data_IF_445273675423
#
_entry.id   IF_445273675423
#
_cell.length_a   1.000
_cell.length_b   1.000
_cell.length_c   1.000
_cell.angle_alpha   90.00
_cell.angle_beta   90.00
_cell.angle_gamma   90.00
#
_symmetry.space_group_name_H-M   'P 1'
#
loop_
_entity.id
_entity.type
_entity.pdbx_description
1 polymer ?
#
# COMPACT_ATOMS: atom_id res chain seq x y z
N UNK A 1 7.61 -21.06 -0.06
CA UNK A 1 8.04 -19.39 0.80
C UNK A 1 9.31 -19.41 1.14
N UNK A 2 10.24 -18.97 1.44
CA UNK A 2 11.64 -18.61 2.07
C UNK A 2 11.71 -17.98 3.86
N UNK A 3 12.33 -18.66 4.04
CA UNK A 3 12.66 -18.55 5.43
C UNK A 3 13.85 -18.40 6.21
N UNK A 4 14.18 -17.68 7.25
CA UNK A 4 15.48 -17.43 8.11
C UNK A 4 14.91 -16.95 9.52
N UNK A 5 14.93 -18.17 10.78
CA UNK A 5 14.66 -17.33 12.43
C UNK A 5 13.52 -16.72 12.34
N UNK A 6 12.12 -17.53 11.87
CA UNK A 6 11.20 -17.16 11.68
C UNK A 6 10.20 -17.82 13.14
N UNK A 7 10.89 -18.81 13.94
CA UNK A 7 10.28 -19.88 14.38
C UNK A 7 9.49 -19.15 15.49
N UNK A 8 9.46 -17.75 16.11
CA UNK A 8 8.84 -17.19 16.93
C UNK A 8 7.24 -16.34 16.34
N UNK A 9 7.05 -16.54 14.68
CA UNK A 9 6.00 -15.62 14.14
C UNK A 9 5.51 -16.77 12.75
N UNK A 10 6.59 -17.96 12.59
CA UNK A 10 6.22 -18.68 11.03
C UNK A 10 4.42 -19.28 11.71
N UNK A 11 4.22 -19.84 12.63
CA UNK A 11 2.93 -20.83 12.99
C UNK A 11 1.97 -20.00 12.70
N UNK A 12 1.86 -18.62 12.74
CA UNK A 12 0.21 -18.23 12.96
C UNK A 12 0.06 -18.22 11.27
N UNK A 13 0.93 -17.82 10.26
CA UNK A 13 1.30 -18.01 8.79
C UNK A 13 0.73 -18.70 8.25
N UNK A 14 1.58 -19.92 8.79
CA UNK A 14 1.21 -21.47 8.33
C UNK A 14 0.18 -21.74 8.62
N UNK A 15 -0.54 -21.98 9.35
CA UNK A 15 -1.88 -22.06 10.11
C UNK A 15 -2.94 -21.19 9.39
N UNK A 16 -2.34 -20.24 8.66
CA UNK A 16 -3.85 -19.01 8.16
C UNK A 16 -3.85 -19.71 6.32
N UNK A 17 -2.40 -20.23 5.95
CA UNK A 17 -2.29 -20.35 4.56
C UNK A 17 -3.25 -21.87 4.16
N UNK A 18 -2.88 -22.75 5.24
CA UNK A 18 -3.38 -24.17 4.99
C UNK A 18 -4.73 -24.23 4.83
N UNK A 19 -5.70 -23.31 4.76
CA UNK A 19 -7.21 -23.76 3.87
C UNK A 19 -6.72 -23.65 2.73
N UNK A 20 -6.17 -23.31 2.23
CA UNK A 20 -5.48 -22.48 0.29
C UNK A 20 -4.67 -23.33 -0.23
N UNK A 21 -4.24 -24.41 0.53
CA UNK A 21 -2.85 -25.13 -0.12
C UNK A 21 -3.28 -27.30 -0.11
N UNK A 22 -2.86 -27.44 -0.96
CA UNK A 22 -2.77 -28.50 -1.21
C UNK A 22 -0.89 -29.39 -0.70
N UNK A 23 -0.50 -28.63 -0.79
CA UNK A 23 1.10 -29.19 -0.47
C UNK A 23 1.92 -27.95 -0.03
N UNK A 24 3.11 -27.84 0.06
CA UNK A 24 4.10 -26.97 0.46
C UNK A 24 5.42 -27.41 -0.29
N UNK A 25 6.52 -26.52 0.10
CA UNK A 25 7.55 -25.74 -0.35
C UNK A 25 7.84 -24.59 0.41
N UNK A 26 9.16 -24.90 1.26
CA UNK A 26 9.74 -23.96 2.09
C UNK A 26 11.15 -24.17 2.16
N UNK A 27 11.23 -22.92 1.61
CA UNK A 27 13.05 -23.41 1.59
C UNK A 27 13.73 -22.62 2.95
N UNK A 28 14.32 -23.04 3.67
CA UNK A 28 15.19 -22.67 5.26
C UNK A 28 16.35 -21.90 4.33
N UNK A 29 17.06 -20.64 5.08
CA UNK A 29 18.06 -20.16 4.66
C UNK A 29 18.90 -19.57 5.27
N UNK A 30 19.11 -21.01 6.46
CA UNK A 30 19.94 -21.05 7.32
C UNK A 30 19.55 -20.74 8.81
N UNK A 31 18.22 -21.27 8.96
CA UNK A 31 17.63 -20.75 10.42
C UNK A 31 18.54 -21.39 11.31
N UNK A 32 18.72 -21.29 12.94
CA UNK A 32 19.36 -21.62 14.18
C UNK A 32 18.14 -21.65 14.84
N UNK A 33 16.92 -21.23 14.79
CA UNK A 33 15.89 -20.94 16.01
C UNK A 33 15.17 -22.15 16.28
N UNK A 34 14.74 -23.51 15.23
CA UNK A 34 13.89 -24.06 15.04
C UNK A 34 12.91 -24.03 14.49
N UNK A 35 13.00 -22.93 13.71
CA UNK A 35 12.15 -22.58 12.58
C UNK A 35 11.59 -23.71 11.69
N UNK A 36 12.50 -24.61 11.38
CA UNK A 36 12.45 -25.58 10.29
C UNK A 36 11.76 -27.19 11.59
N UNK A 37 11.54 -26.85 12.78
CA UNK A 37 10.54 -27.81 13.53
C UNK A 37 9.40 -27.56 13.54
N UNK A 38 9.22 -25.91 13.77
CA UNK A 38 7.56 -25.43 13.85
C UNK A 38 7.17 -25.54 12.18
N UNK A 39 7.71 -25.50 11.51
CA UNK A 39 7.16 -26.05 10.02
C UNK A 39 6.98 -27.13 9.96
N UNK A 40 7.54 -28.26 10.39
CA UNK A 40 7.51 -29.76 10.56
C UNK A 40 6.49 -30.41 11.11
N UNK A 41 6.52 -29.50 12.29
CA UNK A 41 5.14 -29.92 13.04
C UNK A 41 3.50 -29.56 12.54
N UNK A 42 3.37 -28.44 12.05
CA UNK A 42 2.37 -27.16 11.66
C UNK A 42 2.17 -27.92 10.75
N UNK A 43 3.07 -28.66 9.43
CA UNK A 43 2.68 -29.36 8.33
C UNK A 43 2.80 -30.87 8.35
N UNK A 44 2.88 -31.41 9.61
CA UNK A 44 2.96 -33.16 9.33
C UNK A 44 2.06 -34.14 8.64
N UNK A 45 1.14 -33.43 8.89
CA UNK A 45 -0.23 -34.39 8.24
C UNK A 45 -0.49 -33.65 6.95
N UNK A 46 0.18 -32.84 6.42
CA UNK A 46 0.15 -31.94 5.00
C UNK A 46 1.23 -32.28 3.99
N UNK A 47 0.87 -33.23 2.72
CA UNK A 47 2.25 -33.26 2.17
C UNK A 47 3.26 -31.94 1.36
N UNK A 48 4.21 -32.29 1.56
CA UNK A 48 5.81 -31.30 1.02
C UNK A 48 6.63 -31.24 1.64
N UNK A 49 7.58 -30.61 1.34
CA UNK A 49 8.73 -30.70 1.59
C UNK A 49 9.53 -29.28 2.05
N UNK A 50 10.65 -29.21 2.89
CA UNK A 50 11.13 -28.40 3.60
C UNK A 50 12.41 -28.61 2.91
N UNK A 51 13.73 -27.65 2.36
CA UNK A 51 14.87 -27.68 1.91
C UNK A 51 15.44 -26.71 2.60
N UNK A 52 16.70 -26.99 2.57
CA UNK A 52 18.19 -26.36 3.00
C UNK A 52 18.78 -25.78 1.66
N UNK A 53 19.48 -24.54 2.18
CA UNK A 53 20.13 -23.61 1.12
C UNK A 53 20.43 -22.54 1.47
N UNK A 54 21.91 -22.26 1.25
CA UNK A 54 22.55 -21.20 1.11
C UNK A 54 21.50 -19.69 1.18
N UNK A 55 21.74 -18.70 1.85
CA UNK A 55 21.42 -17.60 1.09
C UNK A 55 21.67 -16.73 0.07
N UNK A 56 21.27 -16.80 -1.09
CA UNK A 56 22.07 -16.41 -2.14
C UNK A 56 20.97 -15.07 -2.40
N UNK A 57 20.86 -14.13 -1.79
CA UNK A 57 19.57 -12.84 -2.11
C UNK A 57 18.30 -13.24 -1.78
N UNK A 58 17.41 -12.47 -1.93
CA UNK A 58 16.05 -12.25 -1.69
C UNK A 58 15.38 -12.94 -3.53
N UNK A 59 15.38 -12.36 -4.35
CA UNK A 59 15.43 -12.96 -5.62
C UNK A 59 16.13 -14.49 -5.38
N UNK A 60 17.00 -14.49 -5.38
CA UNK A 60 17.99 -15.85 -5.82
C UNK A 60 17.32 -16.66 -4.94
N UNK A 61 16.81 -16.60 -3.83
CA UNK A 61 16.42 -17.64 -3.16
C UNK A 61 15.24 -17.86 -3.11
N UNK A 62 14.29 -16.77 -3.71
CA UNK A 62 12.75 -17.12 -3.89
C UNK A 62 12.84 -17.84 -5.39
N UNK A 63 13.50 -17.57 -6.29
CA UNK A 63 13.87 -18.40 -7.13
C UNK A 63 14.13 -19.51 -7.30
N UNK A 64 15.10 -20.02 -6.40
CA UNK A 64 15.23 -21.73 -6.23
C UNK A 64 13.81 -22.13 -5.32
N UNK A 65 13.39 -21.37 -4.86
CA UNK A 65 12.27 -21.90 -4.28
C UNK A 65 11.09 -21.98 -5.31
N UNK A 66 10.65 -21.40 -6.09
CA UNK A 66 9.98 -21.66 -7.38
C UNK A 66 10.36 -22.52 -8.13
N UNK A 67 11.81 -22.97 -8.33
CA UNK A 67 12.30 -24.25 -8.90
C UNK A 67 11.93 -25.42 -8.32
N UNK A 68 12.18 -25.37 -6.72
CA UNK A 68 11.40 -26.77 -6.25
C UNK A 68 10.75 -27.02 -6.14
N UNK A 69 9.48 -26.05 -6.20
CA UNK A 69 7.87 -26.12 -6.69
C UNK A 69 7.02 -26.30 -7.46
N UNK A 70 7.78 -26.20 -8.58
CA UNK A 70 7.40 -26.38 -10.22
C UNK A 70 6.73 -27.30 -10.25
N UNK A 71 7.04 -28.62 -10.07
CA UNK A 71 6.65 -29.94 -10.78
C UNK A 71 5.61 -30.71 -9.37
N UNK A 72 5.11 -29.80 -8.52
CA UNK A 72 4.58 -30.01 -7.17
C UNK A 72 3.25 -29.84 -7.10
N UNK A 73 2.67 -28.69 -8.03
CA UNK A 73 1.63 -27.80 -8.32
C UNK A 73 1.12 -27.16 -9.16
N UNK A 74 0.00 -27.56 -9.54
CA UNK A 74 -0.49 -26.55 -10.75
C UNK A 74 -0.01 -24.78 -10.55
N UNK A 75 -0.48 -24.23 -9.86
CA UNK A 75 -0.29 -22.96 -9.05
C UNK A 75 0.50 -23.06 -7.40
N UNK A 76 1.45 -21.73 -7.82
CA UNK A 76 1.98 -21.56 -6.81
C UNK A 76 1.86 -20.10 -5.50
N UNK A 77 1.29 -20.14 -4.78
CA UNK A 77 0.96 -19.21 -3.46
C UNK A 77 1.79 -18.21 -2.90
N UNK A 78 2.52 -17.23 -3.13
CA UNK A 78 3.42 -16.32 -2.13
C UNK A 78 2.87 -15.50 -0.80
N UNK A 79 3.32 -16.37 0.20
CA UNK A 79 3.23 -15.37 1.53
C UNK A 79 4.58 -15.46 2.11
N UNK A 80 5.09 -13.85 2.83
CA UNK A 80 5.87 -13.75 3.93
C UNK A 80 5.84 -14.19 4.75
N UNK A 81 6.71 -15.11 5.78
CA UNK A 81 6.30 -15.98 7.22
C UNK A 81 6.20 -14.84 8.21
N UNK A 82 5.98 -13.91 8.18
CA UNK A 82 5.51 -12.52 9.35
C UNK A 82 4.23 -12.42 8.66
N UNK A 83 3.51 -12.32 7.72
CA UNK A 83 1.95 -12.85 6.99
C UNK A 83 1.07 -13.72 7.76
N UNK A 84 -0.18 -12.98 7.37
CA UNK A 84 -1.31 -14.04 7.20
C UNK A 84 -2.38 -14.00 6.05
N UNK A 85 -3.18 -15.07 5.74
CA UNK A 85 -4.11 -15.25 4.88
C UNK A 85 -5.28 -14.60 6.06
N UNK A 86 -6.07 -13.62 5.29
CA UNK A 86 -7.37 -13.73 5.92
C UNK A 86 -8.29 -14.12 4.54
N UNK A 87 -9.00 -15.42 5.19
CA UNK A 87 -10.49 -15.81 4.31
C UNK A 87 -11.55 -15.60 4.58
N UNK A 88 -12.27 -15.65 3.70
CA UNK A 88 -13.96 -15.06 3.73
C UNK A 88 -14.55 -15.81 4.09
N UNK A 89 -15.57 -16.34 5.23
CA UNK A 89 -16.21 -17.34 5.63
C UNK A 89 -17.08 -18.14 4.33
N UNK A 90 -16.86 -19.01 4.50
CA UNK A 90 -17.26 -20.24 3.34
C UNK A 90 -16.39 -20.21 1.99
N UNK A 91 -15.68 -19.52 1.38
CA UNK A 91 -14.30 -19.11 0.45
C UNK A 91 -14.01 -20.75 -0.06
N UNK A 92 -14.04 -20.71 -1.00
CA UNK A 92 -13.92 -22.01 -1.92
C UNK A 92 -12.88 -21.90 -3.12
N UNK A 93 -11.82 -22.14 -3.68
CA UNK A 93 -11.22 -21.98 -4.48
C UNK A 93 -11.57 -22.29 -5.40
N UNK A 94 -11.80 -21.02 -6.75
CA UNK A 94 -12.50 -20.83 -8.07
C UNK A 94 -11.59 -21.76 -8.94
N UNK A 95 -11.78 -22.24 -10.30
CA UNK A 95 -11.30 -22.71 -11.22
C UNK A 95 -10.23 -21.42 -11.35
N UNK A 96 -8.53 -21.79 -11.22
CA UNK A 96 -8.08 -20.93 -11.79
C UNK A 96 -7.97 -20.95 -13.50
N UNK A 97 -8.04 -19.65 -14.62
CA UNK A 97 -8.04 -19.55 -15.57
C UNK A 97 -6.61 -18.70 -15.98
N UNK A 98 -6.65 -17.91 -15.54
CA UNK A 98 -5.25 -17.05 -15.52
C UNK A 98 -4.12 -17.99 -15.22
N UNK A 99 -3.22 -16.88 -16.11
CA UNK A 99 -1.57 -17.23 -15.30
C UNK A 99 -0.83 -16.97 -14.35
N UNK A 100 -1.69 -15.83 -13.83
CA UNK A 100 -0.84 -14.99 -12.71
C UNK A 100 -2.32 -14.45 -11.64
N UNK A 101 -1.87 -14.45 -10.35
CA UNK A 101 -3.43 -13.68 -9.52
C UNK A 101 -2.78 -12.69 -8.82
N UNK A 102 -3.52 -11.62 -9.01
CA UNK A 102 -3.42 -10.15 -7.99
C UNK A 102 -4.18 -10.56 -6.33
N UNK A 103 -3.85 -10.10 -5.73
CA UNK A 103 -3.98 -10.66 -3.91
C UNK A 103 -4.22 -9.52 -3.31
N UNK A 104 -4.88 -9.01 -2.77
CA UNK A 104 -5.45 -7.85 -2.06
C UNK A 104 -4.42 -7.77 -0.52
N UNK A 105 -3.04 -7.51 -0.67
CA UNK A 105 -2.18 -6.89 0.34
C UNK A 105 -2.95 -5.54 1.65
N UNK A 106 -3.26 -6.09 2.74
CA UNK A 106 -3.52 -5.07 3.59
C UNK A 106 -2.99 -4.83 4.24
N UNK A 107 -2.24 -4.03 4.80
CA UNK A 107 -1.79 -2.86 6.22
C UNK A 107 -2.73 -2.21 6.91
N UNK A 108 -2.16 -1.72 7.87
CA UNK A 108 -3.34 -0.96 8.83
C UNK A 108 -4.48 -0.24 8.06
N UNK A 109 -3.53 0.50 6.71
CA UNK A 109 -4.63 1.73 6.41
C UNK A 109 -4.57 1.51 5.17
N UNK A 110 -3.77 0.94 4.20
CA UNK A 110 -3.58 0.96 3.12
C UNK A 110 -3.90 -0.29 2.51
N UNK A 111 -4.52 -0.42 1.19
CA UNK A 111 -4.68 -2.17 0.65
C UNK A 111 -3.80 -1.57 -0.84
N UNK A 112 -3.11 -2.54 -0.88
CA UNK A 112 -2.28 -2.47 -2.49
C UNK A 112 -2.41 -3.75 -3.16
N UNK A 113 -2.23 -3.92 -4.07
CA UNK A 113 -2.28 -5.82 -4.74
C UNK A 113 -0.64 -6.25 -5.12
N UNK A 114 -0.28 -7.30 -4.99
CA UNK A 114 0.54 -8.38 -5.17
C UNK A 114 0.50 -9.09 -5.85
N UNK A 115 1.22 -9.19 -7.04
CA UNK A 115 1.10 -10.70 -8.00
C UNK A 115 1.49 -11.71 -7.08
N UNK A 116 0.43 -12.47 -6.41
CA UNK A 116 1.02 -13.29 -5.47
C UNK A 116 0.46 -14.95 -5.38
N UNK A 117 0.11 -15.50 -6.28
CA UNK A 117 0.00 -16.80 -7.13
C UNK A 117 0.09 -16.38 -8.59
N UNK A 118 0.83 -17.85 -9.21
CA UNK A 118 1.33 -17.74 -10.61
C UNK A 118 1.22 -19.16 -10.95
N UNK A 119 0.76 -19.24 -12.15
CA UNK A 119 0.51 -20.98 -12.89
C UNK A 119 1.94 -21.64 -13.08
N UNK A 120 2.48 -22.65 -12.22
CA UNK A 120 3.35 -23.36 -13.17
C UNK A 120 3.68 -23.58 -14.47
N UNK A 121 2.97 -23.60 -15.32
CA UNK A 121 3.07 -23.78 -16.76
C UNK A 121 4.09 -22.84 -17.38
N UNK A 122 4.32 -21.40 -16.29
CA UNK A 122 4.77 -20.20 -17.18
C UNK A 122 6.59 -20.59 -16.13
N UNK A 123 7.49 -19.67 -16.54
CA UNK A 123 9.07 -19.88 -16.10
C UNK A 123 9.02 -18.32 -14.84
N UNK A 124 8.35 -18.76 -14.23
CA UNK A 124 8.25 -17.66 -13.32
C UNK A 124 9.71 -17.60 -12.16
N UNK A 125 10.50 -16.27 -11.91
CA UNK A 125 11.34 -15.69 -10.92
C UNK A 125 11.07 -14.83 -10.48
N UNK A 126 12.22 -14.40 -9.51
CA UNK A 126 12.12 -13.10 -8.52
C UNK A 126 13.01 -12.33 -9.38
N UNK A 127 12.31 -11.06 -9.24
CA UNK A 127 13.68 -10.12 -9.80
C UNK A 127 13.63 -8.68 -8.75
N UNK A 128 14.89 -8.49 -8.46
CA UNK A 128 15.62 -7.39 -7.18
C UNK A 128 16.04 -7.59 -6.03
N UNK A 129 16.63 -6.63 -5.45
CA UNK A 129 17.85 -7.12 -4.48
C UNK A 129 17.09 -6.74 -3.13
N UNK A 130 16.00 -5.79 -3.31
CA UNK A 130 14.93 -6.21 -2.34
C UNK A 130 13.64 -5.45 -3.22
N UNK A 131 12.80 -5.22 -2.02
CA UNK A 131 11.28 -5.38 -3.20
C UNK A 131 10.73 -6.01 -4.15
N UNK A 132 11.42 -6.62 -4.23
CA UNK A 132 11.30 -8.13 -5.51
C UNK A 132 10.01 -8.23 -5.77
N UNK A 133 10.13 -8.52 -6.95
CA UNK A 133 8.74 -9.16 -7.69
C UNK A 133 8.99 -10.18 -8.24
N UNK A 134 7.65 -10.80 -8.79
CA UNK A 134 7.72 -12.27 -9.70
C UNK A 134 7.52 -11.77 -11.23
N UNK A 135 8.31 -11.82 -12.20
CA UNK A 135 8.63 -11.90 -13.43
C UNK A 135 8.47 -13.48 -14.14
N UNK A 136 8.19 -13.29 -15.40
CA UNK A 136 8.22 -14.37 -16.37
C UNK A 136 8.86 -14.18 -17.68
N UNK A 137 8.87 -13.05 -17.82
CA UNK A 137 9.18 -12.65 -19.74
C UNK A 137 9.00 -13.52 -20.34
N UNK A 138 7.58 -13.57 -19.97
CA UNK A 138 6.78 -14.05 -21.31
C UNK A 138 5.16 -13.03 -21.39
N UNK A 139 4.69 -13.21 -21.89
CA UNK A 139 2.81 -12.39 -21.73
C UNK A 139 2.13 -14.02 -21.41
N UNK A 140 1.43 -12.81 -20.75
CA UNK A 140 0.71 -13.82 -19.43
C UNK A 140 -0.36 -13.28 -19.27
N UNK A 141 -1.66 -14.13 -19.17
CA UNK A 141 -2.48 -13.16 -18.31
C UNK A 141 -3.13 -13.05 -16.68
N UNK A 142 -3.37 -12.20 -16.39
CA UNK A 142 -3.04 -11.72 -14.90
C UNK A 142 -4.91 -11.46 -14.25
N UNK A 143 -5.64 -11.98 -13.41
CA UNK A 143 -6.39 -12.30 -12.82
C UNK A 143 -6.37 -11.83 -11.41
N UNK A 144 -7.52 -11.22 -10.77
CA UNK A 144 -7.39 -10.82 -9.10
C UNK A 144 -8.01 -11.71 -8.70
N UNK A 145 -7.64 -12.28 -7.88
CA UNK A 145 -8.79 -13.23 -6.45
C UNK A 145 -8.99 -12.68 -5.73
N UNK A 146 -10.16 -12.89 -5.19
CA UNK A 146 -11.41 -12.33 -4.33
C UNK A 146 -11.72 -13.19 -3.75
N UNK A 147 -11.99 -13.06 -2.07
CA UNK A 147 -12.10 -14.96 -1.26
C UNK A 147 -11.07 -15.05 -0.01
N UNK A 148 -10.13 -14.06 -0.45
CA UNK A 148 -8.68 -13.95 0.63
C UNK A 148 -8.29 -13.21 0.18
N UNK A 149 -7.11 -12.14 1.18
CA UNK A 149 -6.58 -11.00 1.57
C UNK A 149 -4.79 -11.49 2.10
N UNK A 150 -4.16 -11.01 1.79
CA UNK A 150 -2.76 -11.13 2.65
C UNK A 150 -3.27 -9.96 3.35
N UNK A 151 -2.74 -9.96 4.97
CA UNK A 151 -2.89 -9.39 6.34
C UNK A 151 -0.86 -9.30 6.48
N UNK A 152 -0.55 -7.80 6.44
CA UNK A 152 0.90 -7.61 6.94
C UNK A 152 0.71 -7.48 8.42
N UNK A 153 1.20 -8.15 8.85
CA UNK A 153 1.38 -7.89 10.44
C UNK A 153 2.34 -8.06 10.95
N UNK A 154 3.86 -8.27 9.88
CA UNK A 154 5.19 -8.15 10.57
C UNK A 154 5.59 -8.70 11.83
N UNK A 155 7.00 -7.73 11.98
CA UNK A 155 7.29 -9.02 13.71
C UNK A 155 8.56 -9.96 13.08
N UNK A 156 9.17 -10.19 11.51
CA UNK A 156 9.80 -11.14 11.57
C UNK A 156 11.23 -11.03 12.23
N UNK A 157 11.85 -11.88 12.22
CA UNK A 157 13.18 -12.14 12.63
C UNK A 157 14.43 -10.15 12.36
N UNK A 158 14.09 -9.90 11.09
CA UNK A 158 14.77 -8.33 10.75
C UNK A 158 14.43 -7.66 11.56
N UNK A 159 13.26 -7.39 12.11
CA UNK A 159 12.48 -6.39 13.01
C UNK A 159 13.29 -6.42 14.24
N UNK A 160 13.71 -8.02 15.24
CA UNK A 160 13.72 -8.01 16.27
C UNK A 160 15.20 -7.53 17.01
N UNK A 161 16.13 -7.33 15.95
CA UNK A 161 17.64 -7.00 16.85
C UNK A 161 18.21 -6.14 16.57
N UNK A 162 17.65 -4.80 15.68
CA UNK A 162 18.50 -3.47 15.66
C UNK A 162 17.14 -2.29 15.90
N UNK A 163 15.94 -2.52 15.86
CA UNK A 163 15.17 -1.61 15.56
C UNK A 163 14.41 -0.78 14.39
N UNK A 164 13.89 -0.52 14.33
CA UNK A 164 13.24 0.14 12.97
C UNK A 164 13.77 0.88 11.97
N UNK A 165 14.75 1.81 12.74
CA UNK A 165 15.85 2.68 12.18
C UNK A 165 16.61 2.26 11.50
N UNK A 166 17.51 1.37 12.13
CA UNK A 166 18.35 0.42 11.37
C UNK A 166 18.30 -0.71 10.69
N UNK A 167 17.23 -1.25 11.16
CA UNK A 167 16.66 -1.98 9.40
C UNK A 167 16.33 -1.62 8.10
N UNK A 168 15.61 -0.39 8.19
CA UNK A 168 15.63 0.83 6.89
C UNK A 168 16.72 1.58 6.52
N UNK A 169 18.21 1.65 7.29
CA UNK A 169 18.92 2.01 6.86
C UNK A 169 19.76 0.56 6.03
N UNK A 170 19.70 -0.13 6.52
CA UNK A 170 20.21 -1.68 6.00
C UNK A 170 19.82 -1.69 4.60
N UNK A 171 18.18 -1.78 4.62
CA UNK A 171 18.02 -1.82 3.12
C UNK A 171 17.79 -0.79 2.29
N UNK A 172 18.29 0.88 2.38
CA UNK A 172 18.63 1.45 1.87
C UNK A 172 19.93 1.37 1.24
N UNK A 173 20.75 0.70 2.43
CA UNK A 173 22.17 0.53 1.85
C UNK A 173 22.36 -0.57 0.81
N UNK A 174 21.55 -1.56 0.59
CA UNK A 174 21.06 -2.58 0.20
C UNK A 174 21.15 -2.44 -1.62
N UNK A 175 19.63 -1.06 -1.36
CA UNK A 175 19.71 -0.42 -2.60
C UNK A 175 20.40 0.09 -3.60
N UNK A 176 21.06 0.90 -2.30
CA UNK A 176 22.39 1.78 -3.07
C UNK A 176 23.38 1.18 -3.63
N UNK A 177 23.87 -0.06 -3.14
CA UNK A 177 24.20 -1.47 -3.92
C UNK A 177 23.95 -1.82 -5.28
N UNK A 178 22.29 -2.09 -5.27
CA UNK A 178 21.41 -2.86 -6.43
C UNK A 178 22.00 -1.52 -7.27
N UNK A 179 21.89 0.04 -7.18
CA UNK A 179 22.16 1.09 -8.01
C UNK A 179 23.11 0.96 -8.67
N UNK A 180 24.31 0.73 -7.89
CA UNK A 180 26.07 0.63 -8.56
C UNK A 180 26.12 -0.06 -9.60
N UNK A 181 24.71 -1.33 -9.91
CA UNK A 181 24.90 -1.76 -10.96
C UNK A 181 24.03 -1.88 -11.86
N UNK A 182 22.42 -1.19 -11.70
CA UNK A 182 21.29 -0.88 -12.05
C UNK A 182 21.31 0.54 -12.20
N UNK A 183 22.16 1.50 -12.26
CA UNK A 183 22.06 3.00 -12.14
C UNK A 183 20.62 3.28 -12.89
N UNK A 184 19.80 2.99 -13.47
CA UNK A 184 18.74 3.36 -13.80
C UNK A 184 17.62 2.82 -13.62
N UNK A 185 17.43 1.47 -12.39
CA UNK A 185 16.32 1.04 -12.01
C UNK A 185 15.63 1.56 -11.38
N UNK A 186 14.70 2.22 -12.13
CA UNK A 186 13.73 2.84 -10.96
C UNK A 186 12.93 2.41 -10.03
N UNK A 187 12.61 1.24 -9.92
CA UNK A 187 12.20 0.38 -8.72
C UNK A 187 13.31 0.89 -7.10
N UNK A 188 14.31 0.36 -7.18
CA UNK A 188 15.17 0.44 -6.82
C UNK A 188 15.54 2.19 -5.96
N UNK A 189 15.43 2.93 -7.11
CA UNK A 189 15.49 4.69 -6.30
C UNK A 189 14.27 5.13 -5.29
N UNK A 190 12.82 4.26 -6.10
CA UNK A 190 11.37 4.44 -5.23
C UNK A 190 11.53 3.82 -4.06
N UNK A 191 12.03 2.21 -3.74
CA UNK A 191 12.32 1.67 -2.36
C UNK A 191 13.42 2.30 -1.75
N UNK A 192 14.34 2.97 -2.59
CA UNK A 192 15.51 4.03 -1.49
C UNK A 192 14.54 4.90 -0.95
N UNK A 193 14.42 5.75 -1.60
CA UNK A 193 13.29 6.81 -1.09
C UNK A 193 12.64 6.43 0.19
N UNK A 194 11.50 5.27 0.19
CA UNK A 194 11.03 4.89 1.20
C UNK A 194 11.89 4.05 2.25
N UNK A 195 12.96 3.65 1.94
CA UNK A 195 13.95 3.06 3.02
C UNK A 195 14.40 4.62 3.97
N UNK A 196 14.81 5.28 3.05
CA UNK A 196 15.20 6.72 3.72
C UNK A 196 13.82 7.38 4.76
N UNK A 197 13.02 7.42 3.92
CA UNK A 197 11.60 8.21 5.21
C UNK A 197 11.69 7.22 6.04
N UNK A 198 11.46 5.69 6.14
CA UNK A 198 11.14 4.98 7.12
C UNK A 198 12.54 4.65 7.89
N UNK A 199 13.88 5.49 7.60
CA UNK A 199 14.44 5.57 8.40
C UNK A 199 14.44 6.88 9.19
N UNK A 200 13.90 7.70 9.30
CA UNK A 200 14.17 9.19 9.28
C UNK A 200 14.88 10.19 9.26
N UNK A 201 15.29 10.18 7.34
CA UNK A 201 15.99 10.67 6.72
C UNK A 201 15.29 11.28 5.63
N UNK A 202 14.64 12.49 6.14
CA UNK A 202 13.47 12.75 5.37
C UNK A 202 14.13 13.88 4.26
N UNK A 203 15.29 14.21 4.19
CA UNK A 203 16.18 15.46 3.05
C UNK A 203 16.38 13.63 2.07
N UNK A 204 17.27 12.87 2.28
CA UNK A 204 17.75 12.18 1.57
C UNK A 204 16.50 11.45 0.70
N UNK A 205 15.28 10.98 1.23
CA UNK A 205 14.13 10.96 1.36
C UNK A 205 13.51 11.51 -0.01
N UNK A 206 13.35 13.00 0.34
CA UNK A 206 13.04 13.99 -0.52
C UNK A 206 13.54 13.73 -1.85
N UNK A 207 15.16 13.62 -2.42
CA UNK A 207 15.98 13.85 -3.15
C UNK A 207 15.65 12.54 -3.75
N UNK A 208 15.39 11.24 -3.44
CA UNK A 208 15.54 10.37 -3.96
C UNK A 208 13.93 10.21 -4.47
N UNK A 209 12.89 10.36 -4.12
CA UNK A 209 11.46 10.74 -4.78
C UNK A 209 11.60 11.93 -5.84
N UNK A 210 12.17 13.10 -5.81
CA UNK A 210 12.71 13.72 -6.31
C UNK A 210 13.10 12.99 -7.90
N UNK A 211 14.29 12.70 -7.58
CA UNK A 211 14.68 11.53 -8.58
C UNK A 211 13.62 10.55 -9.40
N UNK A 212 13.26 9.81 -8.70
CA UNK A 212 12.74 8.83 -8.88
C UNK A 212 11.18 9.65 -10.32
N UNK A 213 10.87 10.55 -9.71
CA UNK A 213 9.55 11.24 -10.17
C UNK A 213 10.29 11.72 -11.92
N UNK A 214 11.32 12.00 -11.80
CA UNK A 214 11.74 12.46 -13.20
C UNK A 214 12.50 11.12 -14.05
N UNK A 215 12.35 9.81 -13.57
CA UNK A 215 12.61 8.59 -14.43
C UNK A 215 11.38 8.00 -15.00
N UNK A 216 10.61 8.48 -15.19
CA UNK A 216 9.03 7.86 -15.48
C UNK A 216 9.66 6.52 -15.78
N UNK A 217 8.69 5.98 -16.73
CA UNK A 217 8.23 4.66 -16.36
C UNK A 217 6.58 4.00 -15.60
N UNK A 218 6.58 3.50 -14.65
CA UNK A 218 4.77 3.15 -13.89
C UNK A 218 4.73 4.24 -13.40
N UNK A 219 3.30 4.59 -14.24
CA UNK A 219 2.95 5.76 -13.41
C UNK A 219 2.29 5.97 -11.91
N UNK A 220 1.71 4.50 -11.34
CA UNK A 220 2.14 4.57 -10.32
C UNK A 220 2.69 5.33 -8.91
N UNK A 221 4.20 4.14 -9.41
CA UNK A 221 5.49 5.21 -8.80
C UNK A 221 5.61 6.18 -8.92
N UNK A 222 5.38 6.75 -10.49
CA UNK A 222 5.73 8.40 -10.44
C UNK A 222 4.78 9.44 -9.58
N UNK A 223 3.28 8.81 -9.31
CA UNK A 223 2.76 9.47 -8.72
C UNK A 223 2.62 9.63 -7.28
N UNK A 224 2.89 7.88 -6.74
CA UNK A 224 3.44 7.78 -5.45
C UNK A 224 4.74 8.76 -4.84
N UNK A 225 5.61 9.10 -5.92
CA UNK A 225 6.68 9.72 -5.70
C UNK A 225 6.57 11.44 -5.56
N UNK A 226 5.97 11.72 -6.82
CA UNK A 226 5.53 13.25 -6.27
C UNK A 226 4.60 13.67 -4.82
N UNK A 227 3.92 12.50 -4.42
CA UNK A 227 2.85 12.96 -3.32
C UNK A 227 3.59 12.74 -1.94
N UNK A 228 4.78 11.62 -2.13
CA UNK A 228 5.19 11.65 -0.61
C UNK A 228 6.28 12.26 -0.88
N UNK A 229 7.14 12.99 -2.06
CA UNK A 229 8.34 14.46 -1.94
C UNK A 229 7.36 15.34 -1.13
N UNK A 230 5.73 15.77 -1.54
CA UNK A 230 4.96 16.95 -1.16
C UNK A 230 5.21 16.59 0.31
N UNK A 231 4.80 15.62 0.57
CA UNK A 231 4.52 15.49 2.18
C UNK A 231 5.70 15.57 2.95
N UNK A 232 6.82 14.95 2.41
CA UNK A 232 8.42 15.16 3.01
C UNK A 232 8.57 16.75 3.07
N UNK A 233 8.36 17.67 1.99
CA UNK A 233 8.58 18.66 1.23
C UNK A 233 7.99 19.64 3.06
N UNK A 234 6.85 19.11 3.51
CA UNK A 234 5.50 19.67 4.17
C UNK A 234 6.09 19.54 5.43
N UNK A 235 6.92 18.34 5.80
CA UNK A 235 7.68 17.95 7.42
C UNK A 235 8.85 18.68 7.35
N UNK A 236 9.49 18.84 6.52
CA UNK A 236 11.37 19.75 6.33
C UNK A 236 10.66 21.64 6.70
N UNK A 237 9.19 21.83 6.48
CA UNK A 237 9.09 23.09 6.61
C UNK A 237 9.27 23.83 5.47
N UNK A 238 8.87 23.17 3.90
CA UNK A 238 9.46 24.09 2.82
C UNK A 238 7.86 25.23 2.90
N UNK A 239 8.49 26.21 2.28
CA UNK A 239 7.34 26.62 1.48
C UNK A 239 6.20 26.97 1.09
N UNK A 240 5.07 27.03 1.65
CA UNK A 240 3.43 26.77 1.00
C UNK A 240 3.43 26.63 -0.55
N UNK A 241 4.09 27.44 -1.45
CA UNK A 241 4.12 27.75 -2.85
C UNK A 241 4.90 26.46 -3.07
N UNK A 242 5.83 25.97 -3.02
CA UNK A 242 6.55 24.38 -3.08
C UNK A 242 5.23 23.42 -2.81
N UNK A 243 4.49 23.29 -2.00
CA UNK A 243 3.96 22.54 -1.72
C UNK A 243 2.77 22.36 -2.60
N UNK A 244 2.30 23.29 -2.97
CA UNK A 244 1.11 23.23 -3.66
C UNK A 244 1.63 22.92 -5.44
N UNK A 245 2.31 23.53 -5.82
CA UNK A 245 3.27 22.64 -7.32
C UNK A 245 3.91 21.44 -7.24
N UNK A 246 4.21 20.74 -5.75
CA UNK A 246 4.72 19.33 -5.64
C UNK A 246 3.22 18.83 -5.73
N UNK A 247 2.28 19.09 -5.05
CA UNK A 247 1.15 18.36 -5.47
C UNK A 247 0.07 18.85 -6.54
N UNK A 248 0.38 20.14 -7.26
CA UNK A 248 -0.10 19.55 -8.34
C UNK A 248 0.37 18.99 -9.46
N UNK A 249 1.98 18.74 -9.56
CA UNK A 249 2.37 17.90 -10.19
C UNK A 249 2.04 16.39 -10.09
N UNK A 250 1.78 16.03 -8.42
CA UNK A 250 1.19 14.85 -8.24
C UNK A 250 -0.27 14.16 -9.06
N UNK A 251 -1.19 15.44 -9.21
CA UNK A 251 -2.52 15.48 -9.66
C UNK A 251 -2.27 15.31 -11.07
N UNK A 252 -1.03 16.02 -11.71
CA UNK A 252 -1.32 16.69 -13.65
C UNK A 252 -0.78 15.04 -13.62
N UNK A 253 0.32 14.20 -12.78
CA UNK A 253 0.88 12.95 -13.42
C UNK A 253 -0.44 11.62 -13.43
N UNK A 254 -0.87 11.63 -11.93
CA UNK A 254 -2.65 10.57 -12.15
C UNK A 254 -3.59 11.40 -11.87
N UNK A 255 -4.56 12.00 -12.84
CA UNK A 255 -5.72 13.08 -12.19
C UNK A 255 -6.76 11.98 -11.90
N UNK A 256 -6.99 10.52 -12.19
CA UNK A 256 -7.79 9.95 -11.50
C UNK A 256 -7.34 9.52 -9.80
N UNK A 257 -6.39 10.20 -9.16
CA UNK A 257 -5.81 9.93 -7.94
C UNK A 257 -6.40 11.14 -7.20
N UNK A 258 -7.26 10.84 -6.36
CA UNK A 258 -8.17 12.25 -5.52
C UNK A 258 -6.83 12.66 -4.58
N UNK A 259 -6.22 12.18 -4.06
CA UNK A 259 -5.44 11.92 -2.35
C UNK A 259 -4.50 13.96 -2.71
N UNK A 260 -3.59 13.46 -4.13
CA UNK A 260 -3.03 15.20 -4.07
C UNK A 260 -3.59 16.48 -4.00
N UNK A 261 -5.06 16.18 -4.59
CA UNK A 261 -6.29 17.32 -5.03
C UNK A 261 -7.15 17.25 -3.35
N UNK A 262 -7.28 16.39 -2.60
CA UNK A 262 -7.65 16.47 -1.32
C UNK A 262 -6.47 16.97 -0.14
N UNK A 263 -5.27 16.77 -0.43
CA UNK A 263 -4.08 17.77 0.52
C UNK A 263 -3.84 18.82 -0.15
N UNK A 264 -4.24 19.28 -1.16
CA UNK A 264 -4.62 20.61 -1.41
C UNK A 264 -5.77 21.43 -0.68
N UNK A 265 -6.99 20.71 -0.82
CA UNK A 265 -7.72 21.35 -0.43
C UNK A 265 -7.43 21.89 1.15
N UNK A 266 -7.05 20.07 1.92
CA UNK A 266 -6.05 20.63 3.50
C UNK A 266 -5.23 21.41 3.67
N UNK A 267 -4.20 21.65 2.79
CA UNK A 267 -3.16 22.68 2.49
C UNK A 267 -3.83 24.22 2.65
N UNK A 268 -4.83 24.45 2.06
CA UNK A 268 -5.27 25.59 1.58
C UNK A 268 -6.45 25.69 2.83
N UNK A 269 -6.90 25.00 3.34
CA UNK A 269 -7.55 25.22 5.12
C UNK A 269 -6.49 25.61 5.96
N UNK A 270 -5.50 24.74 5.99
CA UNK A 270 -4.55 24.86 7.09
C UNK A 270 -3.73 26.01 7.36
N UNK A 271 -3.12 26.99 6.13
CA UNK A 271 -1.99 27.78 6.02
C UNK A 271 -2.57 29.10 5.74
N UNK A 272 -3.69 29.63 6.70
CA UNK A 272 -4.58 30.80 6.44
C UNK A 272 -5.49 30.75 5.31
N UNK A 273 -7.02 30.94 5.41
CA UNK A 273 -7.76 29.98 4.85
C UNK A 273 -7.82 30.41 3.73
N UNK A 274 -7.54 29.82 3.00
CA UNK A 274 -7.77 30.23 0.87
C UNK A 274 -8.93 29.49 0.37
N UNK A 275 -9.86 29.62 1.33
CA UNK A 275 -11.42 28.80 1.32
C UNK A 275 -11.84 28.29 -0.25
N UNK A 276 -11.74 29.90 -1.21
CA UNK A 276 -11.97 29.40 -2.70
C UNK A 276 -11.26 27.92 -3.66
N UNK A 277 -9.84 28.01 -2.81
CA UNK A 277 -8.85 26.68 -3.47
C UNK A 277 -9.48 25.66 -2.32
N UNK A 278 -9.61 25.92 -1.41
CA UNK A 278 -9.83 24.66 -0.51
C UNK A 278 -11.31 24.16 -1.20
N UNK A 279 -12.21 25.38 -1.37
CA UNK A 279 -13.27 24.72 -1.91
C UNK A 279 -13.49 24.13 -3.55
N UNK A 280 -12.49 24.65 -4.15
CA UNK A 280 -12.12 24.23 -5.59
C UNK A 280 -11.80 22.66 -5.86
N UNK A 281 -10.53 22.55 -4.63
CA UNK A 281 -9.86 21.38 -4.54
C UNK A 281 -10.51 20.04 -4.29
N UNK A 282 -11.60 20.30 -3.28
CA UNK A 282 -11.80 19.61 -2.29
C UNK A 282 -13.21 18.77 -3.54
N UNK A 283 -13.83 20.00 -4.04
CA UNK A 283 -15.24 19.13 -5.04
C UNK A 283 -14.52 18.77 -6.13
N UNK A 284 -13.53 18.44 -6.64
CA UNK A 284 -12.89 18.17 -7.69
C UNK A 284 -12.30 16.63 -7.04
N UNK A 285 -11.64 16.37 -6.09
CA UNK A 285 -11.16 15.42 -5.35
C UNK A 285 -12.56 14.56 -4.91
N UNK A 286 -13.77 15.24 -4.20
CA UNK A 286 -15.00 14.58 -4.07
C UNK A 286 -15.57 14.12 -5.28
N UNK A 287 -15.14 14.22 -6.50
CA UNK A 287 -15.71 13.95 -7.77
C UNK A 287 -15.05 12.88 -8.23
N UNK A 288 -13.83 12.29 -8.14
CA UNK A 288 -13.10 11.61 -8.59
C UNK A 288 -14.02 10.29 -7.76
N UNK A 289 -14.09 9.09 -8.52
CA UNK A 289 -14.34 7.60 -8.60
C UNK A 289 -13.12 6.64 -8.04
N UNK A 290 -13.58 6.15 -7.11
CA UNK A 290 -12.47 4.74 -6.74
C UNK A 290 -11.43 4.38 -7.61
N UNK A 291 -10.42 4.83 -7.44
CA UNK A 291 -8.80 4.72 -8.38
C UNK A 291 -9.03 3.38 -8.67
N UNK A 292 -8.64 2.59 -9.95
CA UNK A 292 -8.27 0.84 -9.98
C UNK A 292 -6.88 0.79 -10.51
N UNK A 293 -6.31 2.25 -9.65
CA UNK A 293 -5.00 1.48 -9.84
C UNK A 293 -4.23 0.88 -8.22
N UNK A 294 -3.68 0.08 -8.29
CA UNK A 294 -3.17 -1.20 -7.46
C UNK A 294 -2.16 -0.93 -6.23
N UNK A 295 -1.27 0.24 -6.60
CA UNK A 295 -0.34 0.87 -5.98
C UNK A 295 -0.66 1.63 -4.62
N UNK A 296 -0.53 1.33 -3.72
CA UNK A 296 -0.94 2.27 -2.50
C UNK A 296 -2.27 3.49 -2.21
N UNK A 297 -3.59 3.25 -2.69
CA UNK A 297 -4.38 3.50 -2.90
C UNK A 297 -4.57 4.31 -1.62
N UNK A 298 -4.73 5.33 -1.19
CA UNK A 298 -5.58 5.61 0.15
C UNK A 298 -7.06 5.91 0.21
N UNK A 299 -7.45 4.75 0.36
CA UNK A 299 -9.20 4.51 0.44
C UNK A 299 -9.69 5.81 1.02
N UNK A 300 -9.26 6.40 2.43
CA UNK A 300 -10.14 7.26 3.01
C UNK A 300 -10.40 8.51 2.37
N UNK A 301 -9.90 8.90 1.30
CA UNK A 301 -10.02 9.91 0.17
C UNK A 301 -11.00 9.95 -0.57
N UNK A 302 -11.35 8.85 -0.83
CA UNK A 302 -12.61 7.92 -1.57
C UNK A 302 -14.21 8.04 -0.76
N UNK A 303 -13.25 7.58 0.52
CA UNK A 303 -14.64 7.07 1.43
C UNK A 303 -15.37 7.96 2.30
N UNK A 304 -14.56 9.05 2.92
CA UNK A 304 -15.05 10.39 3.66
C UNK A 304 -14.11 11.68 3.41
N UNK A 305 -12.57 11.63 3.81
CA UNK A 305 -11.71 12.63 3.52
C UNK A 305 -12.51 14.13 2.77
N UNK A 306 -12.06 13.63 1.43
CA UNK A 306 -12.52 14.74 0.49
C UNK A 306 -13.91 15.50 0.45
N UNK A 307 -14.76 14.29 1.02
CA UNK A 307 -16.54 15.09 1.27
C UNK A 307 -16.17 15.77 3.06
N UNK A 308 -15.38 15.32 3.71
CA UNK A 308 -15.27 16.29 5.25
C UNK A 308 -14.37 17.40 4.70
N UNK A 309 -13.56 17.57 3.69
CA UNK A 309 -12.71 18.49 3.22
C UNK A 309 -13.56 19.67 2.17
N UNK A 310 -14.76 19.10 1.72
CA UNK A 310 -15.64 19.91 0.79
C UNK A 310 -16.80 20.34 1.76
N UNK A 311 -17.21 19.56 2.63
CA UNK A 311 -18.30 20.38 3.45
C UNK A 311 -17.49 21.17 4.55
N UNK A 312 -16.45 21.47 4.88
CA UNK A 312 -16.10 22.62 5.51
C UNK A 312 -15.75 23.77 4.58
N UNK A 313 -15.02 23.61 3.57
CA UNK A 313 -15.13 24.68 2.74
C UNK A 313 -16.28 25.25 2.14
N UNK A 314 -17.19 24.61 2.15
CA UNK A 314 -18.40 25.16 1.38
C UNK A 314 -19.34 26.07 2.43
N UNK A 315 -18.87 25.56 3.90
CA UNK A 315 -19.33 26.32 5.06
C UNK A 315 -19.09 27.91 4.50
N UNK A 316 -17.84 27.76 4.61
CA UNK A 316 -16.81 29.03 4.56
C UNK A 316 -17.47 29.84 3.39
N UNK A 317 -17.57 29.27 2.12
CA UNK A 317 -17.89 29.58 0.94
C UNK A 317 -19.11 30.25 1.11
N UNK A 318 -20.00 30.29 2.24
CA UNK A 318 -21.66 30.00 2.07
C UNK A 318 -22.50 29.50 1.77
N UNK A 319 -21.58 28.31 0.90
CA UNK A 319 -22.40 27.16 0.32
C UNK A 319 -23.21 26.39 1.07
N UNK A 320 -24.32 26.88 2.20
CA UNK A 320 -24.32 26.20 2.80
C UNK A 320 -25.40 24.82 2.63
N UNK A 321 -25.82 24.73 1.49
CA UNK A 321 -26.61 23.60 1.29
C UNK A 321 -25.88 22.83 0.79
N UNK A 322 -24.83 22.60 -0.10
CA UNK A 322 -23.57 22.04 -0.10
C UNK A 322 -22.98 21.68 1.02
N UNK A 323 -23.17 22.28 1.82
CA UNK A 323 -22.22 21.74 2.82
C UNK A 323 -22.87 20.56 4.35
N UNK A 324 -24.15 20.94 4.14
CA UNK A 324 -25.43 20.27 4.78
C UNK A 324 -25.33 18.67 4.13
N UNK A 325 -25.40 18.80 2.53
CA UNK A 325 -25.72 17.54 1.74
C UNK A 325 -23.84 16.42 2.49
N UNK A 326 -23.25 17.09 2.20
CA UNK A 326 -21.69 16.91 1.92
C UNK A 326 -21.73 15.88 3.47
N UNK A 327 -22.34 16.60 4.99
CA UNK A 327 -22.20 16.30 6.27
C UNK A 327 -23.39 15.06 6.24
N UNK A 328 -24.52 14.99 5.72
CA UNK A 328 -25.56 13.98 5.57
C UNK A 328 -24.95 12.57 5.04
N UNK A 329 -24.32 12.94 3.63
CA UNK A 329 -23.82 11.85 3.28
C UNK A 329 -22.47 11.27 3.92
N UNK A 330 -22.04 12.07 4.52
CA UNK A 330 -20.50 11.15 5.69
C UNK A 330 -21.57 10.74 6.50
N UNK A 331 -22.57 10.81 7.49
CA UNK A 331 -23.21 10.35 8.42
C UNK A 331 -24.06 9.55 8.03
N UNK A 332 -24.80 9.21 6.97
CA UNK A 332 -25.05 8.26 6.30
C UNK A 332 -24.35 6.98 6.16
N UNK A 333 -23.38 7.45 5.15
CA UNK A 333 -22.09 6.50 4.07
C UNK A 333 -21.56 5.25 5.05
N UNK A 334 -21.80 5.31 6.47
CA UNK A 334 -20.90 4.23 7.45
C UNK A 334 -19.58 4.05 7.09
N UNK A 335 -19.11 5.03 6.64
CA UNK A 335 -17.05 5.00 5.80
C UNK A 335 -16.78 5.52 6.72
N UNK A 336 -17.33 6.88 7.95
CA UNK A 336 -16.85 8.13 8.42
C UNK A 336 -15.98 7.15 9.99
N UNK A 337 -15.04 7.58 10.32
CA UNK A 337 -14.37 7.00 11.57
C UNK A 337 -15.34 7.64 12.64
N UNK A 338 -15.51 7.09 13.81
CA UNK A 338 -16.44 7.23 15.17
C UNK A 338 -15.99 8.62 15.57
N UNK A 339 -14.12 8.71 15.74
CA UNK A 339 -14.25 10.10 16.45
C UNK A 339 -14.25 11.22 15.09
N UNK A 340 -14.78 11.14 14.28
CA UNK A 340 -15.04 12.30 13.63
C UNK A 340 -16.45 12.65 13.52
N UNK A 341 -17.29 11.90 14.12
CA UNK A 341 -18.87 11.84 13.61
C UNK A 341 -19.05 13.07 14.32
N UNK A 342 -18.87 13.24 15.72
CA UNK A 342 -19.17 14.54 16.26
C UNK A 342 -19.30 15.72 15.85
N UNK A 343 -18.19 15.89 15.47
CA UNK A 343 -17.66 17.00 14.75
C UNK A 343 -18.13 17.58 13.04
N UNK A 344 -18.58 16.08 12.77
CA UNK A 344 -19.87 16.08 11.83
C UNK A 344 -21.05 16.66 11.89
N UNK A 345 -21.70 16.33 12.59
CA UNK A 345 -22.86 16.02 13.14
C UNK A 345 -22.93 18.03 13.85
N UNK A 346 -22.08 18.37 14.23
CA UNK A 346 -21.63 20.06 14.54
C UNK A 346 -21.79 21.02 13.20
N UNK A 347 -20.64 20.29 12.58
CA UNK A 347 -20.63 20.88 11.11
C UNK A 347 -22.36 21.03 10.42
N UNK A 348 -23.06 19.56 10.67
CA UNK A 348 -24.42 19.97 9.68
C UNK A 348 -25.48 20.91 10.53
N UNK A 349 -25.14 21.11 11.66
CA UNK A 349 -26.50 21.43 12.64
C UNK A 349 -25.37 23.55 12.54
N UNK A 350 -24.35 23.86 11.86
CA UNK A 350 -24.24 24.92 11.39
C UNK A 350 -24.15 25.64 10.31
N UNK A 351 -24.48 24.29 9.29
CA UNK A 351 -24.99 24.76 7.75
C UNK A 351 -26.31 24.90 7.77
N UNK A 352 -27.32 23.93 8.97
CA UNK A 352 -28.87 23.68 9.12
C UNK A 352 -29.49 25.09 9.68
N UNK A 353 -28.99 25.86 10.47
CA UNK A 353 -29.06 27.13 11.35
C UNK A 353 -28.59 28.24 9.98
N UNK A 354 -27.75 28.31 9.69
CA UNK A 354 -27.69 29.64 8.64
C UNK A 354 -28.70 29.50 6.84
N UNK A 355 -28.83 28.14 6.75
CA UNK A 355 -30.09 27.97 5.83
C UNK A 355 -31.63 28.60 6.38
N UNK A 356 -31.80 27.85 7.62
CA UNK A 356 -32.99 28.51 8.29
C UNK A 356 -33.05 30.09 8.47
N UNK A 357 -31.86 30.41 8.90
CA UNK A 357 -31.94 32.19 9.05
C UNK A 357 -32.12 32.71 7.66
N UNK A 358 -31.89 32.22 6.73
CA UNK A 358 -31.82 33.04 5.30
C UNK A 358 -33.53 32.49 4.91
N UNK A 359 -33.88 31.59 5.16
CA UNK A 359 -35.45 31.60 4.87
C UNK A 359 -36.54 32.53 5.47
N UNK A 360 -35.83 33.13 6.64
CA UNK A 360 -36.49 34.16 7.74
C UNK A 360 -36.08 35.50 7.02
N UNK A 361 -35.29 35.50 6.25
CA UNK A 361 -35.01 37.04 5.56
C UNK A 361 -35.38 37.10 4.23
N UNK A 362 -35.67 35.94 3.65
CA UNK A 362 -36.50 36.51 1.75
C UNK A 362 -37.70 36.45 1.99
N UNK A 363 -38.46 35.82 3.30
CA UNK A 363 -40.26 35.73 3.97
C UNK A 363 -40.23 37.02 3.98
#
# INVERSE_FOLDING_TARGET
MIVKNEAHVIERCLESVRPLIDTWVILDTGSTDGTQDVIREVYRDLPGELHESPWKGYDGSRTEAIELARDKADYLLFIDADDVMEIRPGFRMPQLTHDAYRIALHTVSMKHYRQAMVSTRLPWRYVGVLHEYIECGRRHSIGMIDGFNILSLGGGARMKGEGQRNKYLRDAETLQQGLLKEPDNTRYVFYLAQSWRDAGEPEKSLEAYDRRAAMGGWPEEVFCSHLYAARLAARLGRPQAELIDRLLRAHECRPTRAEALGELARLCRQSGPRWPLAHLFARQAARIPYSKDILFVEHAWYEWRALDELAVSAYWMGEYEESRSCCERLLEGGKLPSEHRDRVMRNLEFAQRKLGSKELVDA
#
